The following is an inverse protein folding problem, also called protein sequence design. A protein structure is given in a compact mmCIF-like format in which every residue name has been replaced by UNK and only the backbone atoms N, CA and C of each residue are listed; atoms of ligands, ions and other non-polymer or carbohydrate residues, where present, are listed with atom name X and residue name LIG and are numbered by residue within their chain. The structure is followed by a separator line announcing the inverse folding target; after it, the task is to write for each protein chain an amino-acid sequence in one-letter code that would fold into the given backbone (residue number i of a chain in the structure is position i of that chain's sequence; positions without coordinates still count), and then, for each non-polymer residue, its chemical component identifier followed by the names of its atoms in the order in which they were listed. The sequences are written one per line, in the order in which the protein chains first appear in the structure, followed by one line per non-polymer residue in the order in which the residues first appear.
data_IF_181113536344
#
_entry.id   IF_181113536344
#
_cell.length_a   1.000
_cell.length_b   1.000
_cell.length_c   1.000
_cell.angle_alpha   90.00
_cell.angle_beta   90.00
_cell.angle_gamma   90.00
#
_symmetry.space_group_name_H-M   'P 1'
#
loop_
_entity.id
_entity.type
_entity.pdbx_description
1 polymer ?
#
# COMPACT_ATOMS: atom_id res chain seq x y z
N UNK A 1 7.53 -22.79 -7.76
CA UNK A 1 7.40 -21.60 -6.80
C UNK A 1 7.41 -21.96 -5.35
N UNK A 2 8.22 -21.54 -4.31
CA UNK A 2 8.78 -21.68 -3.37
C UNK A 2 7.50 -20.66 -2.52
N UNK A 3 7.29 -21.36 -1.39
CA UNK A 3 5.96 -20.43 -0.64
C UNK A 3 6.45 -19.16 -0.50
N UNK A 4 7.89 -19.38 0.11
CA UNK A 4 8.71 -17.48 0.83
C UNK A 4 8.59 -16.64 -0.56
N UNK A 5 8.83 -17.36 -1.93
CA UNK A 5 8.91 -16.36 -3.25
C UNK A 5 7.57 -15.83 -3.76
N UNK A 6 6.42 -16.94 -3.18
CA UNK A 6 5.23 -16.23 -3.45
C UNK A 6 4.65 -15.47 -2.64
N UNK A 7 5.38 -15.27 -1.53
CA UNK A 7 4.77 -14.16 -0.02
C UNK A 7 5.87 -12.71 -0.88
N UNK A 8 7.02 -13.11 -0.93
CA UNK A 8 7.86 -11.79 -1.29
C UNK A 8 7.00 -10.83 -2.74
N UNK A 9 6.50 -11.65 -4.16
CA UNK A 9 6.08 -11.61 -4.81
C UNK A 9 4.61 -10.40 -4.86
N UNK A 10 3.91 -11.50 -3.28
CA UNK A 10 2.77 -10.85 -3.15
C UNK A 10 2.86 -9.60 -2.57
N UNK A 11 3.95 -9.34 -1.54
CA UNK A 11 4.32 -8.04 -0.49
C UNK A 11 4.99 -6.78 -1.55
N UNK A 12 5.44 -7.21 -2.40
CA UNK A 12 6.25 -6.18 -4.23
C UNK A 12 5.12 -5.93 -4.84
N UNK A 13 3.84 -6.87 -5.37
CA UNK A 13 2.48 -5.94 -5.77
C UNK A 13 1.73 -5.55 -5.14
N UNK A 14 1.50 -5.72 -3.26
CA UNK A 14 0.80 -5.19 -3.08
C UNK A 14 1.35 -3.34 -2.50
N UNK A 15 2.84 -3.32 -2.50
CA UNK A 15 3.48 -1.91 -2.79
C UNK A 15 3.27 -1.37 -4.22
N UNK A 16 3.66 -1.81 -5.13
CA UNK A 16 3.25 -1.23 -6.51
C UNK A 16 1.92 -0.74 -6.59
N UNK A 17 0.77 -1.49 -5.91
CA UNK A 17 -0.74 -1.10 -6.02
C UNK A 17 -1.29 -0.10 -4.77
N UNK A 18 -0.78 -0.12 -4.12
CA UNK A 18 -0.95 0.47 -3.30
C UNK A 18 0.11 2.19 -3.53
N UNK A 19 1.13 2.69 -4.04
CA UNK A 19 1.47 3.32 -4.57
C UNK A 19 0.54 4.30 -5.87
N UNK A 20 0.43 3.34 -6.96
CA UNK A 20 -0.58 3.51 -7.43
C UNK A 20 -1.69 4.13 -7.29
N UNK A 21 -2.40 3.60 -6.35
CA UNK A 21 -3.72 4.36 -5.68
C UNK A 21 -3.46 5.35 -5.17
N UNK A 22 -2.38 5.20 -3.91
CA UNK A 22 -1.85 6.87 -3.73
C UNK A 22 -2.11 7.68 -4.49
N UNK A 23 -1.16 7.72 -5.60
CA UNK A 23 -0.97 8.71 -6.75
C UNK A 23 -2.36 9.34 -7.73
N UNK A 24 -3.23 8.11 -7.92
CA UNK A 24 -4.14 8.73 -8.28
C UNK A 24 -5.34 8.90 -7.44
N UNK A 25 -5.17 8.51 -5.96
CA UNK A 25 -6.44 9.32 -4.90
C UNK A 25 -5.53 10.63 -4.42
N UNK A 26 -4.62 11.10 -4.84
CA UNK A 26 -4.01 12.34 -4.68
C UNK A 26 -4.42 12.82 -5.37
N UNK A 27 -4.07 13.03 -6.85
CA UNK A 27 -4.49 13.39 -8.36
C UNK A 27 -6.60 13.83 -7.89
N UNK A 28 -7.13 12.86 -7.63
CA UNK A 28 -8.20 12.94 -7.34
C UNK A 28 -8.55 13.81 -6.33
N UNK A 29 -8.00 13.77 -4.99
CA UNK A 29 -8.30 15.33 -4.16
C UNK A 29 -7.59 15.88 -4.39
N UNK A 30 -6.89 16.51 -5.27
CA UNK A 30 -6.33 17.70 -5.70
C UNK A 30 -7.89 18.49 -6.36
N UNK A 31 -8.61 17.29 -6.73
CA UNK A 31 -9.38 17.95 -7.91
C UNK A 31 -10.71 18.25 -7.28
N UNK A 32 -11.19 17.51 -6.21
CA UNK A 32 -12.13 18.06 -5.43
C UNK A 32 -12.47 19.66 -4.74
N UNK A 33 -13.00 20.52 -4.84
CA UNK A 33 -13.27 21.55 -4.97
C UNK A 33 -13.30 21.47 -2.93
N UNK A 34 -12.72 22.89 -2.77
CA UNK A 34 -12.22 23.17 -1.20
C UNK A 34 -13.57 22.68 0.06
N UNK A 35 -14.40 23.25 -0.66
CA UNK A 35 -16.23 23.49 -0.02
C UNK A 35 -16.57 22.25 0.26
N UNK A 36 -16.47 21.33 -0.52
CA UNK A 36 -17.01 19.76 -0.52
C UNK A 36 -15.89 19.12 0.47
N UNK A 37 -16.51 19.25 2.02
CA UNK A 37 -16.07 18.57 3.10
C UNK A 37 -16.32 17.41 2.86
N UNK A 38 -17.65 16.26 2.30
CA UNK A 38 -17.76 15.22 2.63
C UNK A 38 -17.22 14.73 1.61
N UNK A 39 -16.82 14.71 0.23
CA UNK A 39 -15.84 14.11 -0.99
C UNK A 39 -14.84 14.38 -0.01
N UNK A 40 -13.99 15.23 0.89
CA UNK A 40 -12.84 15.25 1.17
C UNK A 40 -12.85 14.10 2.15
N UNK A 41 -13.71 14.05 3.71
CA UNK A 41 -13.17 13.11 4.36
C UNK A 41 -12.91 12.01 3.95
N UNK A 42 -13.91 11.13 2.99
CA UNK A 42 -14.38 10.23 1.93
C UNK A 42 -12.84 9.88 1.55
N UNK A 43 -12.17 10.83 1.01
CA UNK A 43 -11.25 10.67 0.01
C UNK A 43 -9.69 10.54 1.29
N UNK A 44 -9.85 10.99 2.19
CA UNK A 44 -8.82 10.91 3.51
C UNK A 44 -9.25 9.28 4.46
N UNK A 45 -10.61 8.84 4.34
CA UNK A 45 -10.36 7.56 4.97
C UNK A 45 -9.47 6.41 3.66
N UNK A 46 -10.04 6.65 1.91
CA UNK A 46 -9.04 5.85 1.08
C UNK A 46 -7.91 6.02 1.17
N UNK A 47 -7.51 7.30 1.39
CA UNK A 47 -5.54 7.23 1.89
C UNK A 47 -5.67 6.72 3.07
N UNK A 48 -6.22 6.59 3.95
CA UNK A 48 -5.83 5.96 5.09
C UNK A 48 -5.77 4.40 4.83
N UNK A 49 -6.92 4.11 3.97
CA UNK A 49 -6.73 2.22 3.95
C UNK A 49 -5.56 2.01 2.45
N UNK A 50 -4.77 2.97 1.53
CA UNK A 50 -3.83 2.35 1.13
C UNK A 50 -2.69 2.94 1.61
N UNK A 51 -2.47 3.29 2.47
CA UNK A 51 -1.56 3.13 4.13
C UNK A 51 -1.32 2.45 4.45
N UNK A 52 -2.45 1.83 5.08
CA UNK A 52 -2.55 0.07 5.84
C UNK A 52 -2.40 -0.83 5.08
N UNK A 53 -2.64 -0.88 3.40
CA UNK A 53 -2.16 -1.36 2.31
C UNK A 53 -0.88 -1.54 2.22
N UNK A 54 -0.24 -0.67 2.05
CA UNK A 54 1.11 -0.11 1.76
C UNK A 54 1.75 -0.90 3.01
N UNK A 55 1.78 -0.64 4.22
CA UNK A 55 2.41 -1.26 5.66
C UNK A 55 2.22 -2.66 5.67
N UNK A 56 0.89 -3.35 5.57
CA UNK A 56 1.04 -4.94 4.60
C UNK A 56 2.22 -5.19 4.18
N UNK A 57 1.93 -4.33 2.73
CA UNK A 57 2.99 -4.90 1.86
C UNK A 57 4.66 -5.17 2.36
N UNK A 58 5.11 -3.51 3.01
CA UNK A 58 6.23 -3.74 3.90
C UNK A 58 6.29 -4.92 4.67
N UNK A 59 5.44 -5.12 5.43
CA UNK A 59 5.63 -6.25 6.22
C UNK A 59 6.22 -8.02 5.70
N UNK A 60 5.09 -7.99 4.62
CA UNK A 60 5.25 -9.58 3.69
C UNK A 60 6.71 -9.20 3.04
N UNK A 61 7.36 -8.35 2.54
CA UNK A 61 8.77 -8.10 1.99
C UNK A 61 9.47 -8.15 2.81
N UNK A 62 9.60 -7.47 4.71
CA UNK A 62 10.49 -7.94 5.61
C UNK A 62 10.45 -8.68 5.81
N UNK A 63 9.35 -9.48 6.63
CA UNK A 63 9.42 -11.09 6.63
C UNK A 63 10.13 -11.88 6.00
N UNK A 64 10.04 -11.91 4.67
CA UNK A 64 11.10 -12.84 3.76
C UNK A 64 12.18 -12.77 3.70
N UNK A 65 12.89 -11.16 3.91
CA UNK A 65 14.60 -10.80 3.98
C UNK A 65 14.94 -10.90 5.79
N UNK A 66 14.03 -11.27 6.61
CA UNK A 66 14.50 -11.25 8.19
C UNK A 66 14.39 -12.92 7.91
N UNK A 67 13.97 -13.84 7.78
CA UNK A 67 14.02 -14.98 7.72
C UNK A 67 14.49 -16.12 7.00
N UNK A 68 15.41 -14.81 5.83
CA UNK A 68 16.51 -15.52 4.57
C UNK A 68 17.64 -14.61 6.01
N UNK A 69 17.50 -14.11 6.15
CA UNK A 69 18.87 -14.08 7.39
C UNK A 69 19.27 -14.48 8.64
N UNK A 70 18.27 -15.34 8.69
CA UNK A 70 18.30 -16.12 9.97
C UNK A 70 18.47 -17.48 9.22
N UNK A 71 18.35 -18.12 8.79
CA UNK A 71 18.38 -19.34 7.88
C UNK A 71 20.29 -19.40 6.92
N UNK A 72 20.62 -18.41 7.42
CA UNK A 72 22.35 -18.56 7.26
C UNK A 72 22.94 -18.17 8.28
#
# INVERSE_FOLDING_TARGET
MNLKELEMLGGIFCLTISILLGYREYLNWKSIKKDDYILKSFSIQKLTGIIIFFIAGVLLVYGYFSDFFTSI
#
